data_IF_151654670283
#
_entry.id   IF_151654670283
#
_cell.length_a   1.000
_cell.length_b   1.000
_cell.length_c   1.000
_cell.angle_alpha   90.00
_cell.angle_beta   90.00
_cell.angle_gamma   90.00
#
_symmetry.space_group_name_H-M   'P 1'
#
loop_
_entity.id
_entity.type
_entity.pdbx_description
1 polymer ?
#
# COMPACT_ATOMS: atom_id res chain seq x y z
N UNK A 1 20.99 -18.53 -13.54
CA UNK A 1 20.50 -18.23 -12.59
C UNK A 1 19.39 -16.72 -12.99
N UNK A 2 18.01 -17.57 -12.71
CA UNK A 2 17.79 -16.61 -12.86
C UNK A 2 17.28 -15.41 -11.78
N UNK A 3 17.76 -13.90 -12.42
CA UNK A 3 17.11 -13.02 -11.26
C UNK A 3 15.84 -13.09 -10.37
N UNK A 4 15.29 -13.25 -9.59
CA UNK A 4 13.83 -13.22 -8.76
C UNK A 4 13.39 -12.01 -9.39
N UNK A 5 12.65 -12.47 -10.28
CA UNK A 5 11.42 -11.66 -10.76
C UNK A 5 10.27 -10.70 -9.17
N UNK A 6 11.04 -9.75 -8.51
CA UNK A 6 10.15 -9.35 -7.92
C UNK A 6 9.10 -8.68 -8.68
N UNK A 7 7.82 -9.23 -8.39
CA UNK A 7 6.77 -8.87 -8.88
C UNK A 7 6.78 -7.14 -8.64
N UNK A 8 6.55 -6.28 -9.35
CA UNK A 8 6.24 -5.39 -8.96
C UNK A 8 4.72 -4.81 -8.39
N UNK A 9 4.54 -4.06 -7.68
CA UNK A 9 2.91 -4.37 -7.11
C UNK A 9 2.97 -2.31 -7.00
N UNK A 10 1.54 -2.38 -7.69
CA UNK A 10 1.48 -0.69 -7.76
C UNK A 10 0.44 -0.34 -6.92
N UNK A 11 0.74 1.03 -6.39
CA UNK A 11 -0.29 1.59 -5.83
C UNK A 11 -0.79 2.91 -5.96
N UNK A 12 -1.92 3.24 -6.16
CA UNK A 12 -3.07 4.03 -5.61
C UNK A 12 -3.14 4.79 -4.15
N UNK A 13 -1.90 5.65 -4.62
CA UNK A 13 -2.42 6.93 -2.65
C UNK A 13 -3.34 7.97 -3.09
N UNK A 14 -4.03 8.18 -2.45
CA UNK A 14 -5.01 9.36 -2.09
C UNK A 14 -4.62 10.61 -1.35
N UNK A 15 -4.22 11.82 -1.30
CA UNK A 15 -3.90 12.37 0.05
C UNK A 15 -5.34 13.59 0.07
N UNK A 16 -5.47 13.39 1.11
CA UNK A 16 -6.61 14.62 1.35
C UNK A 16 -5.83 15.45 2.37
N UNK A 17 -5.75 17.26 1.30
CA UNK A 17 -5.30 17.63 2.09
C UNK A 17 -6.05 19.03 3.03
N UNK A 18 -5.13 19.01 4.05
CA UNK A 18 -5.73 20.32 4.52
C UNK A 18 -4.44 21.23 4.60
N UNK A 19 -4.18 22.90 4.85
CA UNK A 19 -4.03 23.64 4.03
C UNK A 19 -2.27 23.52 5.14
N UNK A 20 -2.30 22.89 5.67
CA UNK A 20 -1.10 22.93 6.32
C UNK A 20 -0.25 21.75 5.45
N UNK A 21 1.15 22.54 5.24
CA UNK A 21 2.57 21.76 4.35
C UNK A 21 3.01 20.79 4.99
N UNK A 22 2.39 20.60 5.92
CA UNK A 22 3.54 19.48 6.79
C UNK A 22 3.37 17.91 6.63
N UNK A 23 4.62 17.29 6.03
CA UNK A 23 4.34 15.81 5.31
C UNK A 23 3.91 15.18 6.61
N UNK A 24 3.74 15.10 7.86
CA UNK A 24 3.65 14.32 9.10
C UNK A 24 1.88 14.30 9.67
N UNK A 25 1.75 16.03 8.96
CA UNK A 25 -0.05 16.08 8.99
C UNK A 25 -0.59 15.24 7.60
N UNK A 26 0.08 14.89 6.82
CA UNK A 26 -0.83 14.47 5.91
C UNK A 26 -1.41 13.07 5.89
N UNK A 27 -3.00 13.11 5.47
CA UNK A 27 -3.90 12.26 5.88
C UNK A 27 -4.08 11.51 4.66
N UNK A 28 -4.56 10.47 4.45
CA UNK A 28 -5.06 9.88 3.05
C UNK A 28 -5.31 8.16 3.35
N UNK A 29 -5.44 7.82 1.94
CA UNK A 29 -5.66 6.43 1.45
C UNK A 29 -4.78 5.69 0.51
N UNK A 30 -4.35 4.23 1.03
CA UNK A 30 -4.08 3.71 -0.22
C UNK A 30 -4.74 2.15 -0.15
N UNK A 31 -4.76 1.92 -1.47
CA UNK A 31 -5.11 1.06 -2.05
C UNK A 31 -3.73 0.27 -3.31
N UNK A 32 -3.93 -1.45 -2.87
CA UNK A 32 -3.17 -1.99 -4.37
C UNK A 32 -4.11 -1.77 -5.50
N UNK A 33 -2.92 -1.93 -6.84
CA UNK A 33 -4.31 -1.91 -8.41
C UNK A 33 -4.67 -3.14 -7.85
N UNK A 34 -4.81 -3.89 -7.40
CA UNK A 34 -4.89 -5.69 -7.70
C UNK A 34 -5.75 -6.67 -6.75
N UNK A 35 -6.01 -5.03 -5.77
CA UNK A 35 -6.98 -5.22 -4.37
C UNK A 35 -7.96 -4.48 -4.08
N UNK A 36 -9.21 -4.93 -3.44
CA UNK A 36 -9.98 -4.25 -3.13
C UNK A 36 -10.23 -3.71 -1.73
N UNK A 37 -8.90 -4.19 -1.00
CA UNK A 37 -8.47 -3.33 0.43
C UNK A 37 -8.12 -2.38 0.49
N UNK A 38 -8.95 -0.71 0.83
CA UNK A 38 -8.11 0.32 1.44
C UNK A 38 -8.23 0.78 2.75
N UNK A 39 -6.63 0.92 2.42
CA UNK A 39 -6.14 1.28 3.96
C UNK A 39 -6.21 2.86 4.20
N UNK A 40 -6.64 3.46 5.49
CA UNK A 40 -6.23 4.81 5.75
C UNK A 40 -4.89 4.90 6.53
N UNK A 41 -4.45 6.35 6.24
CA UNK A 41 -2.71 6.41 6.83
C UNK A 41 -2.86 7.91 6.98
N UNK A 42 -2.09 7.98 8.49
CA UNK A 42 -1.51 9.38 9.07
C UNK A 42 -0.04 9.42 8.68
N UNK A 43 0.64 10.66 8.26
CA UNK A 43 1.63 10.63 8.41
C UNK A 43 2.02 9.88 7.09
N UNK A 44 3.86 9.92 6.82
CA UNK A 44 4.67 8.97 5.58
C UNK A 44 4.99 8.01 5.99
N UNK A 45 5.16 7.78 7.27
CA UNK A 45 5.40 6.78 8.18
C UNK A 45 4.08 5.49 8.22
N UNK A 46 2.98 6.16 8.30
CA UNK A 46 1.94 5.58 8.27
C UNK A 46 1.42 5.03 6.97
N UNK A 47 1.86 5.63 5.79
CA UNK A 47 1.25 5.32 4.66
C UNK A 47 2.23 4.30 4.41
N UNK A 48 3.59 4.38 4.32
CA UNK A 48 4.73 2.97 4.24
C UNK A 48 4.22 2.09 5.42
N UNK A 49 3.88 1.78 6.27
CA UNK A 49 3.30 0.95 7.08
C UNK A 49 1.96 0.24 6.36
N UNK A 50 1.04 1.11 5.95
CA UNK A 50 -0.07 0.77 5.12
C UNK A 50 0.15 0.21 3.48
N UNK A 51 1.36 0.28 3.09
CA UNK A 51 1.70 -0.35 1.57
C UNK A 51 2.33 -1.54 2.04
N UNK A 52 3.27 -1.95 2.95
CA UNK A 52 3.99 -3.03 3.55
C UNK A 52 2.71 -3.99 3.56
N UNK A 53 1.39 -3.53 4.73
CA UNK A 53 -0.15 -4.52 4.62
C UNK A 53 -0.51 -4.92 4.02
N UNK A 54 -0.33 -4.11 2.64
CA UNK A 54 -1.19 -4.67 1.37
C UNK A 54 -0.25 -5.52 0.90
N UNK A 55 0.98 -5.24 1.34
CA UNK A 55 2.10 -5.80 -0.08
C UNK A 55 1.90 -7.67 0.64
N UNK A 56 1.58 -7.59 2.18
CA UNK A 56 1.51 -8.79 3.05
C UNK A 56 0.20 -9.60 2.31
N UNK A 57 -0.77 -9.18 2.75
CA UNK A 57 -2.35 -9.08 2.47
C UNK A 57 -2.59 -9.81 0.79
N UNK A 58 -1.74 -9.03 -0.21
CA UNK A 58 -1.83 -9.51 -1.68
C UNK A 58 -0.88 -11.21 -1.50
N UNK A 59 0.58 -11.22 -1.03
CA UNK A 59 1.03 -12.48 -1.03
C UNK A 59 0.32 -13.33 -0.34
N UNK A 60 -0.51 -13.15 0.86
CA UNK A 60 -1.37 -14.52 1.64
C UNK A 60 -2.11 -14.79 0.85
N UNK A 61 -3.18 -13.79 0.00
CA UNK A 61 -4.05 -14.33 -0.96
C UNK A 61 -3.28 -15.10 -2.35
N UNK A 62 -2.67 -14.89 -2.62
CA UNK A 62 -1.80 -15.93 -3.83
C UNK A 62 -1.59 -16.84 -3.44
N UNK A 63 -1.47 -17.32 -1.79
CA UNK A 63 -0.57 -18.36 -1.23
C UNK A 63 -2.25 -19.78 -1.22
N UNK A 64 -3.25 -19.32 -0.53
CA UNK A 64 -4.26 -19.79 -0.68
C UNK A 64 -4.98 -20.40 -1.90
N UNK A 65 -4.92 -19.54 -3.06
CA UNK A 65 -4.68 -19.82 -4.61
C UNK A 65 -4.54 -21.24 -5.46
N UNK A 66 -3.27 -21.52 -4.80
CA UNK A 66 -2.23 -22.42 -5.28
C UNK A 66 -3.17 -23.87 -5.24
N UNK A 67 -3.47 -25.20 -6.24
CA UNK A 67 -3.77 -25.95 -5.72
C UNK A 67 -2.95 -27.06 -5.36
#
# INVERSE_FOLDING_TARGET
>A
MGSPHVEEQSFIVRFYRFDNQQPDSTVGTVQAVESSLRLHFTGMDGLWQAMIRLKTCADENKQTQSP
#
